data_IF_643804578507
#
_entry.id   IF_643804578507
#
_cell.length_a   1.000
_cell.length_b   1.000
_cell.length_c   1.000
_cell.angle_alpha   90.00
_cell.angle_beta   90.00
_cell.angle_gamma   90.00
#
_symmetry.space_group_name_H-M   'P 1'
#
loop_
_entity.id
_entity.type
_entity.pdbx_description
1 polymer ?
#
# COMPACT_ATOMS: atom_id res chain seq x y z
N UNK A 1 13.08 -3.38 -6.27
CA UNK A 1 12.63 -2.02 -6.70
C UNK A 1 11.82 -1.95 -7.86
N UNK A 2 11.19 -0.95 -7.99
CA UNK A 2 9.88 -0.68 -8.98
C UNK A 2 10.68 0.16 -10.32
N UNK A 3 10.39 -0.53 -11.78
CA UNK A 3 10.91 -0.01 -12.75
C UNK A 3 10.91 1.62 -13.49
N UNK A 4 9.23 2.17 -13.22
CA UNK A 4 8.77 2.72 -13.28
C UNK A 4 7.17 3.38 -12.51
N UNK A 5 7.10 4.86 -12.26
CA UNK A 5 5.61 5.40 -11.63
C UNK A 5 4.91 5.93 -12.46
N UNK A 6 3.45 5.90 -12.57
CA UNK A 6 2.76 6.83 -13.39
C UNK A 6 1.81 7.23 -12.83
N UNK A 7 1.24 8.52 -12.70
CA UNK A 7 0.32 9.07 -12.16
C UNK A 7 -1.04 10.03 -12.82
N UNK A 8 -1.72 9.35 -12.43
CA UNK A 8 -3.29 10.61 -13.36
C UNK A 8 -4.20 11.24 -12.64
N UNK A 9 -3.94 12.41 -12.30
CA UNK A 9 -4.57 12.90 -11.19
C UNK A 9 -5.82 13.83 -11.69
N UNK A 10 -6.98 14.12 -11.20
CA UNK A 10 -7.86 15.12 -11.62
C UNK A 10 -7.72 15.93 -10.02
N UNK A 11 -7.53 17.48 -10.55
CA UNK A 11 -7.08 18.59 -9.83
C UNK A 11 -8.49 19.44 -9.87
N UNK A 12 -8.50 20.09 -8.74
CA UNK A 12 -9.87 21.33 -8.48
C UNK A 12 -9.27 22.66 -9.19
N UNK A 13 -9.72 23.29 -8.62
CA UNK A 13 -9.75 24.77 -9.09
C UNK A 13 -8.21 25.25 -8.45
N UNK A 14 -8.33 24.95 -7.82
CA UNK A 14 -7.01 25.17 -6.75
C UNK A 14 -5.36 24.90 -7.20
N UNK A 15 -5.46 23.58 -7.85
CA UNK A 15 -4.72 22.82 -8.49
C UNK A 15 -4.54 21.74 -7.23
N UNK A 16 -4.95 21.42 -6.28
CA UNK A 16 -5.21 20.39 -5.30
C UNK A 16 -5.99 19.10 -6.40
N UNK A 17 -5.23 17.94 -6.11
CA UNK A 17 -5.58 16.38 -6.50
C UNK A 17 -6.83 16.18 -5.54
N UNK A 18 -8.03 15.90 -5.94
CA UNK A 18 -9.05 15.86 -5.97
C UNK A 18 -9.15 13.72 -5.48
N UNK A 19 -8.25 13.74 -6.92
CA UNK A 19 -8.41 12.23 -7.22
C UNK A 19 -6.87 11.83 -7.97
N UNK A 20 -5.96 10.78 -7.40
CA UNK A 20 -5.49 10.32 -7.91
C UNK A 20 -5.06 8.49 -8.19
N UNK A 21 -4.86 8.21 -9.36
CA UNK A 21 -4.25 6.93 -9.65
C UNK A 21 -2.73 7.26 -9.66
N UNK A 22 -2.31 5.62 -9.04
CA UNK A 22 -0.57 5.47 -8.68
C UNK A 22 -0.49 4.23 -9.90
N UNK A 23 0.14 4.12 -10.74
CA UNK A 23 0.71 2.51 -11.38
C UNK A 23 2.31 2.76 -11.23
N UNK A 24 2.52 1.46 -10.65
CA UNK A 24 3.69 1.11 -10.36
C UNK A 24 3.98 -0.22 -11.31
N UNK A 25 5.46 0.54 -11.74
CA UNK A 25 5.85 -1.34 -12.71
C UNK A 25 6.89 -1.87 -12.44
N UNK A 26 6.98 -2.68 -11.84
CA UNK A 26 7.91 -3.77 -11.72
C UNK A 26 8.48 -4.84 -12.13
N UNK A 27 9.50 -5.28 -12.88
CA UNK A 27 9.52 -6.66 -13.26
C UNK A 27 8.65 -7.68 -14.15
N UNK A 28 8.13 -8.30 -12.78
CA UNK A 28 7.24 -9.18 -12.97
C UNK A 28 5.85 -9.02 -12.48
N UNK A 29 5.54 -7.76 -11.86
CA UNK A 29 4.22 -7.10 -11.08
C UNK A 29 3.82 -5.77 -11.38
N UNK A 30 2.34 -5.47 -11.34
CA UNK A 30 2.06 -4.43 -11.45
C UNK A 30 1.68 -3.87 -10.17
N UNK A 31 1.27 -2.89 -9.47
CA UNK A 31 0.32 -2.06 -8.24
C UNK A 31 -0.26 -1.22 -8.95
N UNK A 32 -1.62 -0.67 -8.57
CA UNK A 32 -2.22 0.44 -8.25
C UNK A 32 -2.80 0.70 -7.57
N UNK A 33 -2.94 2.16 -7.22
CA UNK A 33 -3.39 2.61 -5.87
C UNK A 33 -4.26 3.61 -6.38
N UNK A 34 -5.43 4.00 -5.63
CA UNK A 34 -6.11 5.31 -5.84
C UNK A 34 -5.64 5.87 -4.12
N UNK A 35 -6.40 7.13 -4.61
CA UNK A 35 -5.83 7.99 -3.32
C UNK A 35 -7.23 9.36 -3.68
N UNK A 36 -7.84 9.62 -2.83
CA UNK A 36 -8.72 10.61 -3.26
C UNK A 36 -9.36 11.82 -1.90
N UNK A 37 -9.47 12.78 -1.51
CA UNK A 37 -9.65 13.69 -0.60
C UNK A 37 -11.10 14.04 -1.11
N UNK A 38 -11.57 14.13 -2.37
CA UNK A 38 -13.02 14.31 -2.78
C UNK A 38 -13.82 12.82 -3.15
N UNK A 39 -13.16 12.12 -2.97
CA UNK A 39 -14.03 10.99 -3.74
C UNK A 39 -13.97 9.23 -2.42
N UNK A 40 -15.32 8.92 -2.74
CA UNK A 40 -14.81 7.83 -1.48
C UNK A 40 -14.95 6.80 -2.43
N UNK A 41 -13.67 6.03 -2.03
CA UNK A 41 -13.72 4.80 -2.88
C UNK A 41 -13.70 3.13 -2.01
N UNK A 42 -13.27 2.50 -2.44
CA UNK A 42 -13.75 0.93 -1.60
C UNK A 42 -13.10 0.76 -0.51
N UNK A 43 -11.53 1.38 -0.56
CA UNK A 43 -10.77 1.27 0.94
C UNK A 43 -9.90 0.02 0.56
N UNK A 44 -10.69 -1.18 0.16
CA UNK A 44 -9.74 -2.44 -0.29
C UNK A 44 -8.23 -2.81 -0.71
N UNK A 45 -7.54 -3.45 -0.23
CA UNK A 45 -6.32 -4.15 -0.95
C UNK A 45 -6.67 -5.43 -1.27
N UNK A 46 -6.25 -5.78 -2.93
CA UNK A 46 -6.21 -6.83 -3.49
C UNK A 46 -4.58 -7.71 -3.65
N UNK A 47 -4.46 -8.60 -3.32
CA UNK A 47 -3.54 -8.98 -4.32
C UNK A 47 -3.03 -10.43 -4.89
N UNK A 48 -3.64 -10.02 -6.34
CA UNK A 48 -3.58 -11.01 -6.93
C UNK A 48 -2.13 -12.06 -7.50
N UNK A 49 -1.91 -13.03 -7.52
CA UNK A 49 -1.35 -13.96 -7.78
C UNK A 49 -1.85 -14.88 -8.67
N UNK A 50 -1.09 -16.21 -9.18
CA UNK A 50 -0.95 -17.02 -10.12
C UNK A 50 -2.07 -18.08 -10.10
N UNK A 51 -2.27 -18.30 -8.12
CA UNK A 51 -3.18 -19.35 -8.04
C UNK A 51 -4.59 -18.85 -7.63
N UNK A 52 -4.67 -17.71 -6.91
CA UNK A 52 -5.22 -17.60 -6.42
C UNK A 52 -5.07 -15.49 -6.36
N UNK A 53 -5.76 -15.01 -4.88
CA UNK A 53 -5.67 -13.60 -4.44
C UNK A 53 -6.23 -13.57 -3.06
N UNK A 54 -5.32 -12.72 -2.53
CA UNK A 54 -5.88 -11.93 -1.09
C UNK A 54 -6.28 -10.88 -1.16
N UNK A 55 -7.50 -10.50 -0.72
CA UNK A 55 -8.17 -9.47 -0.24
C UNK A 55 -8.90 -8.87 0.69
N UNK A 56 -8.39 -8.02 1.40
CA UNK A 56 -8.63 -7.30 2.65
C UNK A 56 -9.85 -6.25 2.21
N UNK A 57 -10.45 -6.43 3.65
CA UNK A 57 -12.00 -5.50 3.17
C UNK A 57 -11.48 -3.72 3.97
N UNK A 58 -12.30 -3.08 3.94
CA UNK A 58 -12.00 -1.49 4.20
C UNK A 58 -11.87 -1.58 5.43
N UNK A 59 -11.51 -0.63 6.82
CA UNK A 59 -10.20 -0.16 5.68
C UNK A 59 -9.29 -1.04 5.87
N UNK A 60 -8.39 -1.20 4.88
CA UNK A 60 -7.23 -2.11 4.45
C UNK A 60 -6.15 -1.64 5.11
N UNK A 61 -5.64 -0.58 5.57
CA UNK A 61 -4.52 -0.37 6.65
C UNK A 61 -4.75 -0.67 7.95
N UNK A 62 -6.18 -1.14 8.18
CA UNK A 62 -6.00 -1.41 9.38
C UNK A 62 -6.57 -3.18 9.73
N UNK A 63 -6.14 -4.09 8.60
CA UNK A 63 -6.34 -5.21 8.28
C UNK A 63 -6.89 -6.07 9.56
N UNK A 64 -8.06 -6.16 9.81
CA UNK A 64 -8.66 -6.96 11.54
C UNK A 64 -9.10 -8.45 10.43
N UNK A 65 -9.55 -8.00 9.05
CA UNK A 65 -9.70 -9.26 8.20
C UNK A 65 -9.19 -9.47 6.63
N UNK A 66 -9.17 -10.62 6.49
CA UNK A 66 -8.55 -11.09 4.84
C UNK A 66 -9.24 -12.47 4.52
N UNK A 67 -9.48 -12.23 3.27
CA UNK A 67 -9.37 -14.03 3.14
C UNK A 67 -8.26 -13.65 1.84
N UNK A 68 -8.42 -15.48 2.05
CA UNK A 68 -7.46 -16.06 0.10
C UNK A 68 -8.33 -16.85 -0.11
N UNK A 69 -8.59 -16.79 -1.27
CA UNK A 69 -9.00 -17.17 -2.71
C UNK A 69 -8.14 -17.73 -3.38
N UNK A 70 -8.81 -18.92 -3.49
CA UNK A 70 -8.08 -19.98 -5.15
C UNK A 70 -8.75 -19.74 -5.99
N UNK A 71 -8.25 -20.30 -7.09
CA UNK A 71 -9.06 -20.78 -8.38
C UNK A 71 -9.77 -21.82 -8.30
N UNK A 72 -10.44 -22.91 -7.21
CA UNK A 72 -11.43 -23.18 -6.95
C UNK A 72 -12.14 -22.49 -5.98
N UNK A 73 -12.97 -21.96 -6.59
CA UNK A 73 -14.08 -20.71 -5.36
C UNK A 73 -14.94 -21.37 -4.77
N UNK A 74 -14.61 -22.45 -4.16
CA UNK A 74 -15.44 -23.47 -3.06
C UNK A 74 -14.23 -23.31 -2.10
N UNK A 75 -13.10 -22.97 -2.06
CA UNK A 75 -11.87 -23.20 -1.17
C UNK A 75 -11.62 -21.52 -0.70
N UNK A 76 -12.09 -21.24 0.24
CA UNK A 76 -11.86 -19.66 0.88
C UNK A 76 -11.32 -19.83 2.20
N UNK A 77 -10.34 -19.41 2.62
CA UNK A 77 -9.30 -19.37 3.73
C UNK A 77 -9.76 -17.78 4.54
N UNK A 78 -9.85 -17.41 5.56
CA UNK A 78 -10.74 -16.90 6.18
C UNK A 78 -9.26 -16.64 7.59
N UNK A 79 -9.28 -15.23 7.65
CA UNK A 79 -8.38 -14.80 8.75
C UNK A 79 -8.97 -13.60 9.19
N UNK A 80 -8.62 -13.69 10.77
CA UNK A 80 -9.18 -12.28 11.65
C UNK A 80 -8.04 -12.58 12.50
N UNK A 81 -6.67 -11.59 11.95
CA UNK A 81 -5.85 -11.31 12.97
C UNK A 81 -6.06 -10.19 14.10
N UNK A 82 -5.76 -10.27 15.40
CA UNK A 82 -6.24 -9.49 16.28
C UNK A 82 -5.01 -8.62 16.65
N UNK A 83 -5.06 -7.40 16.41
CA UNK A 83 -4.30 -6.18 17.27
C UNK A 83 -4.31 -6.10 18.24
N UNK A 84 -3.19 -5.96 19.31
CA UNK A 84 -3.21 -5.27 20.96
C UNK A 84 -2.76 -4.09 20.76
N UNK A 85 -4.14 -3.37 20.83
CA UNK A 85 -4.11 -1.34 20.51
C UNK A 85 -4.05 -0.89 19.74
N UNK A 86 -3.60 -0.02 19.05
CA UNK A 86 -3.11 0.24 18.21
C UNK A 86 -1.96 0.32 17.24
N UNK A 87 -1.75 0.79 15.94
CA UNK A 87 -1.18 0.20 15.30
C UNK A 87 0.45 1.13 15.53
N UNK A 88 0.24 2.16 15.75
CA UNK A 88 1.63 3.04 16.91
C UNK A 88 2.70 1.71 17.50
N UNK A 89 1.69 1.11 18.14
CA UNK A 89 2.80 0.01 19.50
C UNK A 89 3.57 -0.81 18.44
N UNK A 90 3.22 -1.18 17.49
CA UNK A 90 3.93 -2.43 16.82
C UNK A 90 5.38 -1.08 15.75
N UNK A 91 4.89 -0.33 15.66
CA UNK A 91 5.75 1.13 15.24
C UNK A 91 7.21 1.01 15.66
N UNK A 92 6.73 1.57 16.98
CA UNK A 92 7.53 1.79 17.91
C UNK A 92 8.19 0.37 18.52
N UNK A 93 7.92 -0.50 18.94
CA UNK A 93 8.22 -2.06 19.32
C UNK A 93 9.57 -2.26 17.84
N UNK A 94 9.20 -2.00 16.75
CA UNK A 94 9.83 -2.33 15.89
C UNK A 94 11.44 -1.06 15.48
N UNK A 95 10.52 0.18 15.60
CA UNK A 95 11.52 1.07 15.66
C UNK A 95 13.22 1.38 16.69
N UNK A 96 12.53 0.64 17.95
CA UNK A 96 13.22 -0.34 19.11
C UNK A 96 13.90 -1.25 18.72
N UNK A 97 13.55 -2.10 18.28
CA UNK A 97 14.49 -3.25 17.68
C UNK A 97 15.06 -2.97 16.84
N UNK A 98 15.01 -2.19 15.99
CA UNK A 98 16.13 -1.62 14.88
C UNK A 98 17.18 -0.83 15.32
N UNK A 99 17.42 0.00 16.76
CA UNK A 99 18.24 0.87 17.21
C UNK A 99 19.28 -0.44 17.94
N UNK A 100 18.52 -1.11 18.60
CA UNK A 100 19.27 -2.41 19.31
C UNK A 100 19.74 -3.49 18.65
N UNK A 101 19.35 -3.84 17.62
CA UNK A 101 20.18 -4.44 16.23
C UNK A 101 19.40 -6.00 16.43
N UNK A 102 18.21 -6.00 17.57
CA UNK A 102 17.82 -7.44 17.86
C UNK A 102 16.90 -8.00 16.75
N UNK A 103 17.75 -8.73 16.12
CA UNK A 103 17.41 -9.79 14.48
C UNK A 103 16.58 -8.48 13.68
N UNK A 104 16.64 -9.71 12.03
CA UNK A 104 15.68 -8.82 11.06
C UNK A 104 14.53 -10.07 11.15
N UNK A 105 13.72 -9.22 11.28
CA UNK A 105 12.65 -9.38 11.00
C UNK A 105 11.58 -9.23 9.50
N UNK A 106 12.07 -10.33 8.64
CA UNK A 106 12.24 -10.79 7.66
C UNK A 106 10.57 -9.88 6.70
N UNK A 107 9.58 -9.71 7.44
CA UNK A 107 8.00 -8.91 7.24
C UNK A 107 7.63 -7.58 7.20
N UNK A 108 8.61 -6.94 7.77
CA UNK A 108 8.40 -5.31 8.50
C UNK A 108 9.28 -4.95 7.18
N UNK A 109 8.79 -3.62 6.77
CA UNK A 109 9.50 -2.57 6.02
C UNK A 109 11.07 -2.51 6.68
N UNK A 110 11.87 -2.51 5.21
CA UNK A 110 13.04 -2.15 5.26
C UNK A 110 13.47 -0.83 4.97
N UNK A 111 15.04 -0.22 5.45
CA UNK A 111 15.27 1.22 4.58
C UNK A 111 14.68 1.32 3.69
N UNK A 112 15.75 0.16 2.21
CA UNK A 112 15.32 0.26 1.32
C UNK A 112 14.04 0.74 0.17
N UNK A 113 12.97 -0.19 1.52
CA UNK A 113 11.47 0.07 0.75
C UNK A 113 10.79 1.46 1.20
N UNK A 114 11.41 2.03 2.52
CA UNK A 114 11.16 3.10 3.51
C UNK A 114 11.32 4.16 2.22
N UNK A 115 12.73 4.20 1.69
CA UNK A 115 13.36 5.17 0.71
C UNK A 115 12.67 4.97 -0.93
N UNK A 116 12.18 3.68 -1.61
CA UNK A 116 11.67 4.01 -2.79
C UNK A 116 10.25 4.24 -2.39
N UNK A 117 9.53 4.32 -1.40
CA UNK A 117 7.86 4.93 -0.94
C UNK A 117 8.24 6.21 -1.25
N UNK A 118 9.24 7.05 -0.64
CA UNK A 118 9.13 8.48 -0.35
C UNK A 118 9.69 8.60 -1.60
N UNK A 119 10.40 7.93 -2.33
CA UNK A 119 10.74 8.31 -3.93
C UNK A 119 9.42 8.27 -4.52
N UNK A 120 8.86 7.75 -4.53
CA UNK A 120 7.46 7.72 -5.34
C UNK A 120 6.45 9.19 -4.98
N UNK A 121 6.71 9.37 -3.61
CA UNK A 121 5.74 10.35 -3.29
C UNK A 121 6.60 11.82 -3.91
N UNK A 122 8.09 11.67 -3.68
CA UNK A 122 8.78 12.54 -4.45
C UNK A 122 8.76 13.01 -6.00
N UNK A 123 8.30 11.69 -6.27
CA UNK A 123 8.41 11.89 -8.02
C UNK A 123 6.73 12.55 -8.62
N UNK A 124 6.16 12.22 -7.83
CA UNK A 124 4.47 13.31 -7.70
C UNK A 124 4.18 15.00 -7.33
N UNK A 125 4.89 15.05 -6.45
CA UNK A 125 5.52 16.00 -5.64
C UNK A 125 5.87 17.38 -6.79
N UNK A 126 7.21 16.73 -7.39
CA UNK A 126 8.23 17.19 -8.33
C UNK A 126 7.33 17.02 -9.86
N UNK A 127 6.48 16.51 -10.09
CA UNK A 127 5.42 16.52 -11.24
C UNK A 127 3.97 17.24 -11.27
N UNK A 128 3.75 17.85 -10.14
CA UNK A 128 2.87 18.74 -9.57
C UNK A 128 3.55 20.03 -10.34
N UNK A 129 4.82 20.65 -9.65
CA UNK A 129 5.44 21.18 -9.94
C UNK A 129 5.33 21.68 -11.25
N UNK A 130 5.21 21.05 -12.31
CA UNK A 130 5.66 21.11 -13.64
C UNK A 130 4.48 21.06 -14.56
N UNK A 131 3.42 21.13 -14.09
CA UNK A 131 1.55 21.17 -14.60
C UNK A 131 1.94 23.08 -14.35
N UNK A 132 2.36 24.18 -15.32
CA UNK A 132 1.68 25.25 -14.74
C UNK A 132 0.71 25.59 -16.85
#
# INVERSE_FOLDING_TARGET
DYESVTFDSLNNELGTDDYTKVQIRYKNAMATAKVGMAVKSEGQLIVAGTKGYVIAQSPWWLTEKFDVRYEDESVIEHYEPKFIGDGLRYEISEFVAKIHHMGENAYKLTAGESIAITGIVEEFVRRKNVIK
#
